data_IF_308973796294
#
_entry.id   IF_308973796294
#
_cell.length_a   1.000
_cell.length_b   1.000
_cell.length_c   1.000
_cell.angle_alpha   90.00
_cell.angle_beta   90.00
_cell.angle_gamma   90.00
#
_symmetry.space_group_name_H-M   'P 1'
#
loop_
_entity.id
_entity.type
_entity.pdbx_description
1 polymer ?
#
# COMPACT_ATOMS: atom_id res chain seq x y z
N UNK A 1 16.06 36.67 -15.30
CA UNK A 1 16.29 35.20 -15.19
C UNK A 1 16.52 34.26 -13.85
N UNK A 2 16.10 32.79 -13.67
CA UNK A 2 16.25 32.15 -12.98
C UNK A 2 17.34 31.59 -12.55
N UNK A 3 18.00 31.16 -11.42
CA UNK A 3 18.30 29.37 -11.95
C UNK A 3 17.30 28.42 -11.10
N UNK A 4 16.90 27.52 -11.74
CA UNK A 4 16.08 26.30 -10.86
C UNK A 4 17.51 24.95 -10.42
N UNK A 5 17.46 24.77 -9.07
CA UNK A 5 18.04 23.72 -8.62
C UNK A 5 17.32 22.42 -8.19
N UNK A 6 17.79 21.15 -8.74
CA UNK A 6 17.26 20.22 -8.50
C UNK A 6 18.13 19.47 -7.07
N UNK A 7 17.45 19.18 -5.90
CA UNK A 7 18.30 18.35 -5.31
C UNK A 7 17.54 17.27 -4.84
N UNK A 8 18.33 16.17 -4.22
CA UNK A 8 17.71 14.73 -4.08
C UNK A 8 17.32 14.88 -2.84
N UNK A 9 17.12 13.09 -2.56
CA UNK A 9 16.17 13.08 -0.92
C UNK A 9 17.35 13.30 -0.02
N UNK A 10 18.26 13.58 0.00
CA UNK A 10 19.29 13.94 1.09
C UNK A 10 19.57 15.09 0.80
N UNK A 11 19.05 16.38 0.06
CA UNK A 11 19.17 17.52 0.07
C UNK A 11 20.66 18.40 -0.99
N UNK A 12 20.94 16.83 -1.49
CA UNK A 12 22.46 17.17 -2.64
C UNK A 12 21.74 17.71 -3.45
N UNK A 13 22.61 19.02 -3.92
CA UNK A 13 22.06 19.32 -5.73
C UNK A 13 22.36 18.19 -6.65
N UNK A 14 21.88 17.91 -7.27
CA UNK A 14 21.64 17.04 -8.41
C UNK A 14 21.78 17.57 -9.82
N UNK A 15 20.80 18.91 -9.92
CA UNK A 15 21.50 19.82 -11.22
C UNK A 15 21.10 21.05 -11.03
N UNK A 16 21.65 21.75 -11.63
CA UNK A 16 20.94 23.12 -12.21
C UNK A 16 20.76 23.65 -13.29
N UNK A 17 19.82 24.55 -13.58
CA UNK A 17 19.42 24.98 -14.90
C UNK A 17 19.39 26.66 -15.06
N UNK A 18 19.70 27.16 -15.78
CA UNK A 18 19.23 28.41 -15.89
C UNK A 18 18.24 29.09 -16.65
N UNK A 19 17.11 29.77 -16.51
CA UNK A 19 15.75 29.82 -17.30
C UNK A 19 15.41 31.38 -17.45
N UNK A 20 15.43 31.69 -18.61
CA UNK A 20 14.52 33.15 -18.73
C UNK A 20 13.08 32.97 -19.11
N UNK A 21 12.30 33.96 -17.89
CA UNK A 21 10.49 33.80 -18.52
C UNK A 21 10.31 34.60 -19.34
N UNK A 22 9.63 34.25 -20.01
CA UNK A 22 8.55 34.73 -21.74
C UNK A 22 7.88 35.99 -20.92
N UNK A 23 7.12 36.50 -21.66
CA UNK A 23 6.50 37.71 -21.54
C UNK A 23 5.58 38.20 -20.38
N UNK A 24 4.98 36.70 -19.79
CA UNK A 24 3.95 35.95 -19.23
C UNK A 24 4.45 36.15 -18.24
N UNK A 25 5.94 36.21 -17.56
CA UNK A 25 6.21 35.75 -16.65
C UNK A 25 6.62 34.08 -16.35
N UNK A 26 6.58 33.35 -17.22
CA UNK A 26 6.43 32.17 -16.99
C UNK A 26 7.79 31.32 -17.50
N UNK A 27 8.31 30.37 -17.25
CA UNK A 27 8.84 29.54 -17.52
C UNK A 27 9.03 28.24 -17.93
N UNK A 28 9.72 26.98 -18.79
CA UNK A 28 9.52 25.45 -18.26
C UNK A 28 10.70 25.06 -18.45
N UNK A 29 10.97 24.22 -17.65
CA UNK A 29 12.53 23.37 -17.66
C UNK A 29 12.61 21.95 -17.46
N UNK A 30 13.13 20.89 -17.83
CA UNK A 30 13.51 20.04 -17.50
C UNK A 30 14.96 19.40 -16.80
N UNK A 31 14.76 18.01 -15.89
CA UNK A 31 16.01 17.61 -15.42
C UNK A 31 15.78 16.21 -16.06
N UNK A 32 17.27 15.90 -16.28
CA UNK A 32 17.32 14.28 -16.03
C UNK A 32 17.64 13.91 -15.10
N UNK A 33 16.94 12.73 -14.75
CA UNK A 33 17.35 12.57 -13.15
C UNK A 33 18.74 11.30 -13.16
N UNK A 34 19.70 11.17 -12.12
CA UNK A 34 20.40 10.52 -12.39
C UNK A 34 20.16 9.19 -12.38
N UNK A 35 20.64 8.23 -13.46
CA UNK A 35 20.63 6.32 -13.26
C UNK A 35 20.54 6.17 -11.80
N UNK A 36 21.72 6.40 -10.70
CA UNK A 36 21.42 6.09 -9.54
C UNK A 36 21.38 6.95 -8.48
N UNK A 37 19.94 7.48 -9.06
CA UNK A 37 19.76 8.36 -7.54
C UNK A 37 18.62 7.66 -6.48
N UNK A 38 19.41 8.32 -5.24
CA UNK A 38 17.98 7.52 -4.14
C UNK A 38 16.78 7.72 -4.59
N UNK A 39 15.91 6.86 -4.24
CA UNK A 39 14.25 7.25 -4.09
C UNK A 39 14.17 7.70 -3.33
N UNK A 40 13.17 8.66 -3.46
CA UNK A 40 12.60 9.77 -1.92
C UNK A 40 12.08 11.01 -2.64
N UNK A 41 11.95 11.75 -2.09
CA UNK A 41 11.01 13.58 -2.09
C UNK A 41 12.63 14.57 -2.65
N UNK A 42 12.21 14.26 -4.27
CA UNK A 42 13.73 15.50 -4.16
C UNK A 42 12.32 17.24 -4.69
N UNK A 43 13.66 17.97 -4.26
CA UNK A 43 12.91 19.27 -4.55
C UNK A 43 13.85 20.39 -5.77
N UNK A 44 12.75 20.84 -6.42
CA UNK A 44 12.92 22.00 -6.80
C UNK A 44 12.87 23.57 -6.63
N UNK A 45 13.93 24.10 -6.65
CA UNK A 45 13.62 25.35 -6.18
C UNK A 45 14.21 26.86 -7.52
N UNK A 46 13.47 27.34 -7.20
CA UNK A 46 13.26 28.44 -8.17
C UNK A 46 13.73 30.11 -7.72
N UNK A 47 14.19 30.75 -7.08
CA UNK A 47 14.18 31.95 -6.50
C UNK A 47 13.71 31.41 -5.32
N UNK A 48 12.40 32.33 -4.75
CA UNK A 48 11.73 32.16 -3.29
C UNK A 48 10.52 30.97 -3.86
N UNK A 49 10.05 30.41 -4.81
CA UNK A 49 9.53 29.58 -5.33
C UNK A 49 10.11 27.50 -4.49
N UNK A 50 9.43 27.10 -4.11
CA UNK A 50 10.16 25.45 -4.11
C UNK A 50 8.47 24.50 -4.63
N UNK A 51 8.88 23.58 -4.65
CA UNK A 51 8.46 22.38 -4.73
C UNK A 51 8.75 20.94 -5.27
N UNK A 52 8.13 19.97 -4.47
CA UNK A 52 8.13 18.73 -4.40
C UNK A 52 7.55 17.46 -4.87
N UNK A 53 8.96 16.54 -5.99
CA UNK A 53 8.77 15.43 -6.76
C UNK A 53 9.27 14.08 -5.71
N UNK A 54 8.43 13.41 -6.09
CA UNK A 54 8.90 12.00 -5.45
C UNK A 54 9.16 10.93 -6.85
N UNK A 55 10.50 10.91 -6.14
CA UNK A 55 11.22 10.17 -7.11
C UNK A 55 11.20 8.41 -6.53
N UNK A 56 11.02 7.74 -7.57
CA UNK A 56 11.08 6.25 -7.21
C UNK A 56 11.27 5.31 -8.45
N UNK A 57 11.90 4.16 -8.30
CA UNK A 57 12.33 3.01 -8.86
C UNK A 57 10.89 2.64 -9.57
N UNK A 58 10.27 2.67 -10.56
CA UNK A 58 9.07 2.06 -11.03
C UNK A 58 9.56 0.46 -11.52
N UNK A 59 9.34 -0.71 -10.52
CA UNK A 59 9.25 -1.94 -10.38
C UNK A 59 7.84 -2.39 -11.07
N UNK A 60 7.64 -2.80 -12.13
CA UNK A 60 6.81 -3.94 -12.63
C UNK A 60 6.18 -4.40 -11.90
N UNK A 61 4.92 -4.67 -11.09
CA UNK A 61 4.55 -5.92 -10.43
C UNK A 61 4.65 -7.28 -10.93
N UNK A 62 5.11 -8.26 -10.84
CA UNK A 62 5.26 -9.89 -12.09
C UNK A 62 3.89 -10.63 -11.26
N UNK A 63 3.43 -10.03 -10.02
CA UNK A 63 2.24 -11.40 -9.36
C UNK A 63 1.51 -9.89 -8.49
N UNK A 64 0.08 -10.04 -8.21
CA UNK A 64 -0.87 -9.85 -7.08
C UNK A 64 -1.63 -10.68 -6.24
N UNK A 65 -2.11 -10.27 -5.53
CA UNK A 65 -2.78 -11.09 -4.00
C UNK A 65 -4.02 -10.67 -4.72
N UNK A 66 -5.32 -11.44 -5.05
CA UNK A 66 -6.57 -10.87 -4.85
C UNK A 66 -7.24 -12.39 -3.92
N UNK A 67 -8.62 -11.55 -3.26
CA UNK A 67 -9.56 -11.90 -2.31
C UNK A 67 -10.95 -12.21 -3.05
N UNK A 68 -11.57 -13.88 -2.66
CA UNK A 68 -12.79 -14.01 -3.03
C UNK A 68 -13.88 -12.98 -2.54
N UNK A 69 -14.68 -12.66 -3.14
CA UNK A 69 -15.97 -11.71 -2.85
C UNK A 69 -16.62 -12.86 -1.54
N UNK A 70 -16.79 -12.24 0.02
CA UNK A 70 -17.31 -12.81 0.47
C UNK A 70 -18.99 -12.84 0.40
N UNK A 71 -19.83 -13.56 -0.31
CA UNK A 71 -21.29 -13.47 -0.17
C UNK A 71 -22.31 -13.88 0.34
N UNK A 72 -21.49 -14.80 1.85
CA UNK A 72 -22.50 -14.86 3.07
C UNK A 72 -23.02 -14.27 3.88
N UNK A 73 -23.91 -14.56 4.87
CA UNK A 73 -24.43 -14.21 5.94
C UNK A 73 -23.82 -14.24 7.21
N UNK A 74 -23.10 -13.72 7.67
CA UNK A 74 -22.09 -13.78 8.76
C UNK A 74 -22.77 -13.25 10.39
N UNK A 75 -22.58 -13.77 11.57
CA UNK A 75 -22.79 -13.38 12.81
C UNK A 75 -21.61 -12.97 13.03
N UNK A 76 -21.64 -12.30 14.65
CA UNK A 76 -20.59 -12.54 15.29
C UNK A 76 -20.39 -13.78 16.34
N UNK A 77 -18.93 -14.12 16.32
CA UNK A 77 -18.65 -15.17 16.51
C UNK A 77 -18.23 -16.36 15.60
N UNK A 78 -18.63 -15.95 14.45
CA UNK A 78 -18.51 -17.43 13.38
C UNK A 78 -17.27 -16.93 12.68
N UNK A 79 -16.60 -18.35 12.55
CA UNK A 79 -15.48 -18.71 12.22
C UNK A 79 -15.82 -18.59 10.59
N UNK A 80 -15.25 -17.53 9.88
CA UNK A 80 -15.33 -17.47 8.55
C UNK A 80 -13.59 -17.81 7.90
N UNK A 81 -13.77 -18.46 6.69
CA UNK A 81 -12.65 -18.62 5.79
C UNK A 81 -12.66 -17.89 4.58
N UNK A 82 -12.23 -16.78 4.37
CA UNK A 82 -11.32 -15.71 3.27
C UNK A 82 -10.51 -16.45 2.73
N UNK A 83 -10.95 -16.51 1.46
CA UNK A 83 -10.63 -17.26 0.40
C UNK A 83 -9.18 -15.98 -0.61
N UNK A 84 -8.18 -16.65 -0.95
CA UNK A 84 -7.35 -15.48 -2.12
C UNK A 84 -6.59 -16.08 -2.48
N UNK A 85 -6.37 -15.44 -3.55
CA UNK A 85 -5.15 -16.60 -4.73
C UNK A 85 -4.01 -15.20 -5.26
N UNK A 86 -3.15 -15.78 -5.63
CA UNK A 86 -1.78 -15.52 -5.59
C UNK A 86 -1.71 -15.36 -7.19
N UNK A 87 -1.60 -14.46 -7.96
CA UNK A 87 -1.55 -14.69 -9.57
C UNK A 87 -0.34 -13.84 -10.16
N UNK A 88 0.69 -14.78 -10.85
CA UNK A 88 1.68 -14.03 -11.78
C UNK A 88 1.11 -13.16 -12.88
N UNK A 89 1.18 -12.37 -13.19
CA UNK A 89 1.11 -11.92 -14.64
C UNK A 89 1.58 -12.62 -16.15
N UNK A 90 2.72 -13.25 -15.35
CA UNK A 90 3.89 -14.50 -16.68
C UNK A 90 3.07 -15.92 -16.67
N UNK A 91 1.88 -15.76 -16.10
CA UNK A 91 1.51 -17.16 -16.17
C UNK A 91 1.87 -18.17 -14.93
N UNK A 92 3.31 -17.82 -14.46
CA UNK A 92 4.06 -18.82 -13.60
C UNK A 92 3.43 -19.04 -12.59
N UNK A 93 2.56 -20.49 -12.11
CA UNK A 93 2.01 -20.78 -10.92
C UNK A 93 3.47 -20.50 -9.83
N UNK A 94 2.59 -19.52 -8.60
CA UNK A 94 3.37 -19.33 -7.62
C UNK A 94 2.69 -20.12 -6.04
N UNK A 95 3.46 -21.62 -6.68
CA UNK A 95 2.85 -22.23 -5.43
C UNK A 95 4.02 -22.25 -3.98
N UNK A 96 3.87 -22.40 -2.48
CA UNK A 96 4.54 -22.67 -1.72
C UNK A 96 4.85 -21.63 -1.18
N UNK A 97 4.25 -20.23 -1.95
CA UNK A 97 4.42 -18.59 -1.27
C UNK A 97 3.85 -18.86 0.24
N UNK A 98 5.17 -18.58 1.07
CA UNK A 98 4.02 -17.95 2.22
C UNK A 98 3.51 -16.59 2.25
N UNK A 99 2.30 -16.55 2.48
CA UNK A 99 1.34 -15.42 3.01
C UNK A 99 1.09 -14.93 4.62
N UNK A 100 1.77 -14.17 4.38
CA UNK A 100 1.76 -13.49 6.00
C UNK A 100 0.08 -12.38 5.89
N UNK A 101 -0.42 -12.32 7.08
CA UNK A 101 -1.80 -12.05 6.90
C UNK A 101 -1.77 -11.04 8.85
N UNK A 102 -2.94 -10.26 8.30
CA UNK A 102 -3.31 -9.67 9.66
C UNK A 102 -4.86 -8.94 9.29
N UNK A 103 -5.12 -9.37 10.59
CA UNK A 103 -7.09 -9.30 10.47
C UNK A 103 -7.45 -8.19 11.80
N UNK A 104 -7.85 -6.69 11.55
CA UNK A 104 -8.05 -5.72 11.84
C UNK A 104 -9.51 -5.81 11.78
N UNK A 105 -10.23 -5.21 12.84
CA UNK A 105 -11.68 -5.19 13.86
C UNK A 105 -11.65 -3.66 13.49
N UNK A 106 -12.51 -3.16 13.64
CA UNK A 106 -12.92 -2.17 13.75
C UNK A 106 -14.58 -1.62 14.33
N UNK A 107 -14.62 -0.92 15.03
CA UNK A 107 -15.77 -0.37 15.67
C UNK A 107 -16.51 0.23 14.93
N UNK A 108 -18.06 0.69 14.76
CA UNK A 108 -18.23 2.03 14.08
C UNK A 108 -20.20 2.39 15.06
N UNK A 109 -19.83 3.06 15.91
CA UNK A 109 -21.05 3.70 16.12
C UNK A 109 -21.67 5.04 15.58
N UNK A 110 -23.11 5.41 15.73
CA UNK A 110 -23.49 6.51 15.07
C UNK A 110 -23.05 7.82 15.21
N UNK A 111 -22.40 7.52 16.25
CA UNK A 111 -21.53 9.32 17.26
C UNK A 111 -20.04 9.14 17.79
N UNK A 112 -19.19 8.19 17.35
CA UNK A 112 -17.88 7.67 17.42
C UNK A 112 -17.52 6.76 16.18
N UNK A 113 -16.16 7.10 15.42
CA UNK A 113 -15.20 6.17 15.26
C UNK A 113 -14.37 5.80 16.30
N UNK A 114 -14.34 3.73 16.20
CA UNK A 114 -13.76 3.71 16.98
C UNK A 114 -12.46 3.26 16.60
N UNK A 115 -11.95 2.94 17.25
CA UNK A 115 -10.20 2.46 16.92
C UNK A 115 -10.23 1.23 15.99
N UNK A 116 -9.40 1.28 15.48
CA UNK A 116 -9.19 -0.40 14.51
C UNK A 116 -7.96 -0.71 15.41
N UNK A 117 -8.51 -2.14 15.93
CA UNK A 117 -7.40 -3.28 16.57
C UNK A 117 -6.94 -4.87 15.80
N UNK A 118 -5.49 -4.68 15.63
CA UNK A 118 -5.22 -5.53 15.23
C UNK A 118 -6.01 -6.90 16.31
N UNK A 119 -7.03 -7.88 15.78
CA UNK A 119 -7.53 -9.00 16.27
C UNK A 119 -6.64 -10.29 16.16
N UNK A 120 -6.60 -10.44 15.26
CA UNK A 120 -5.24 -11.64 14.78
C UNK A 120 -4.43 -11.31 13.82
N UNK A 121 -2.84 -12.16 13.27
CA UNK A 121 -2.07 -12.40 12.12
C UNK A 121 -1.44 -13.97 12.65
N UNK A 122 -1.16 -14.05 10.96
CA UNK A 122 -0.38 -15.18 11.16
C UNK A 122 0.04 -15.46 9.50
N UNK A 123 0.39 -16.59 9.13
CA UNK A 123 0.87 -17.23 8.02
C UNK A 123 0.63 -18.57 7.26
N UNK A 124 -0.19 -18.05 6.03
CA UNK A 124 -0.58 -19.38 5.76
C UNK A 124 -0.11 -19.27 4.21
N UNK A 125 -0.07 -20.67 3.59
CA UNK A 125 0.79 -21.25 2.09
C UNK A 125 -0.07 -21.51 1.30
N UNK A 126 0.32 -20.71 0.61
CA UNK A 126 -0.18 -20.91 -1.03
C UNK A 126 -0.02 -22.65 -1.67
N UNK A 127 -1.42 -23.07 -2.23
CA UNK A 127 -1.07 -24.10 -2.44
C UNK A 127 -1.19 -24.26 -4.27
N UNK A 128 -0.34 -25.21 -5.07
CA UNK A 128 0.29 -25.56 -6.04
C UNK A 128 -0.85 -24.68 -7.16
N UNK A 129 -2.17 -24.55 -6.66
CA UNK A 129 -3.23 -23.23 -7.76
C UNK A 129 -2.55 -21.32 -7.18
N UNK A 130 -1.32 -21.08 -6.45
CA UNK A 130 -1.38 -20.14 -5.75
C UNK A 130 -2.60 -19.91 -4.95
N UNK A 131 -4.00 -20.42 -4.65
CA UNK A 131 -4.94 -20.64 -3.66
C UNK A 131 -4.48 -20.76 -2.11
N UNK A 132 -4.71 -19.89 -1.22
CA UNK A 132 -4.42 -19.85 0.55
C UNK A 132 -6.06 -19.82 0.99
N UNK A 133 -6.52 -19.73 2.16
CA UNK A 133 -7.51 -20.06 2.94
C UNK A 133 -6.78 -19.09 4.49
N UNK A 134 -7.49 -18.06 4.52
CA UNK A 134 -7.22 -17.02 5.93
C UNK A 134 -8.53 -17.43 7.03
N UNK A 135 -8.31 -17.83 8.22
CA UNK A 135 -9.43 -18.44 9.32
C UNK A 135 -9.32 -17.23 10.13
N UNK A 136 -10.93 -16.89 9.98
CA UNK A 136 -11.25 -15.38 10.44
C UNK A 136 -12.06 -15.42 11.72
N UNK A 137 -11.79 -15.35 12.99
CA UNK A 137 -13.01 -15.28 13.83
C UNK A 137 -13.79 -13.76 14.21
N UNK A 138 -15.19 -13.90 13.44
CA UNK A 138 -15.82 -12.48 13.76
C UNK A 138 -15.91 -12.50 15.41
N UNK A 139 -14.69 -11.78 16.30
CA UNK A 139 -15.05 -11.38 17.26
C UNK A 139 -15.48 -10.42 17.76
N UNK A 140 -16.67 -10.55 18.78
CA UNK A 140 -17.49 -9.21 19.21
C UNK A 140 -16.47 -7.89 20.43
N UNK A 141 -15.98 -7.15 20.31
CA UNK A 141 -15.57 -5.88 21.02
C UNK A 141 -16.26 -6.13 22.83
N UNK A 142 -15.70 -6.76 23.56
CA UNK A 142 -16.56 -6.22 25.14
C UNK A 142 -16.88 -5.31 25.28
N UNK A 143 -16.01 -4.49 24.93
CA UNK A 143 -16.37 -2.93 25.74
C UNK A 143 -18.22 -2.47 25.25
N UNK A 144 -18.57 -3.39 23.86
CA UNK A 144 -19.89 -2.56 23.06
C UNK A 144 -20.70 -4.29 23.17
N UNK A 145 -20.69 -5.29 23.94
CA UNK A 145 -21.10 -6.13 24.06
C UNK A 145 -22.82 -5.51 24.27
N UNK A 146 -23.81 -6.15 23.06
CA UNK A 146 -24.95 -5.75 23.45
C UNK A 146 -25.56 -4.30 22.79
N UNK A 147 -24.46 -3.85 22.42
CA UNK A 147 -25.07 -2.23 22.17
C UNK A 147 -25.74 -2.38 20.40
N UNK A 148 -26.58 -2.53 20.08
CA UNK A 148 -27.39 -2.29 18.73
C UNK A 148 -26.95 -1.85 18.03
N UNK A 149 -26.35 -0.53 18.54
CA UNK A 149 -26.36 1.01 17.91
C UNK A 149 -24.63 0.73 17.17
N UNK A 150 -24.22 -0.01 17.68
CA UNK A 150 -22.45 -0.34 16.57
C UNK A 150 -22.68 -1.76 15.66
N UNK A 151 -21.81 -1.20 14.67
CA UNK A 151 -21.33 -2.56 13.88
C UNK A 151 -20.05 -2.69 13.68
N UNK A 152 -19.63 -3.97 13.48
CA UNK A 152 -18.20 -4.17 13.13
C UNK A 152 -17.68 -4.10 11.74
N UNK A 153 -16.57 -4.01 11.37
CA UNK A 153 -16.19 -4.11 9.98
C UNK A 153 -14.68 -4.70 10.69
N UNK A 154 -14.62 -6.12 9.45
CA UNK A 154 -13.06 -6.65 9.49
C UNK A 154 -12.42 -6.41 8.15
N UNK A 155 -11.58 -5.98 8.38
CA UNK A 155 -10.27 -6.12 7.56
C UNK A 155 -9.20 -6.50 7.42
N UNK A 156 -8.67 -7.11 6.16
CA UNK A 156 -8.30 -8.55 6.29
C UNK A 156 -6.61 -7.75 5.23
N UNK A 157 -5.98 -7.91 5.30
CA UNK A 157 -4.16 -7.12 4.75
C UNK A 157 -3.63 -8.42 4.98
N UNK A 158 -3.12 -8.93 3.54
CA UNK A 158 -2.40 -10.06 3.25
C UNK A 158 -1.08 -9.65 2.41
N UNK A 159 -0.09 -10.17 2.48
CA UNK A 159 1.80 -9.63 1.89
C UNK A 159 2.21 -10.85 1.63
N UNK A 160 2.46 -11.33 0.78
CA UNK A 160 3.48 -12.43 0.24
C UNK A 160 4.67 -11.99 -0.12
N UNK A 161 5.74 -12.50 -0.59
CA UNK A 161 7.19 -11.79 -0.76
C UNK A 161 7.51 -13.41 -1.98
N UNK A 162 8.27 -13.14 -2.98
CA UNK A 162 8.52 -14.44 -3.94
C UNK A 162 10.17 -14.09 -3.66
N UNK A 163 10.37 -15.25 -4.26
CA UNK A 163 11.76 -15.56 -4.14
C UNK A 163 12.60 -14.98 -4.90
N UNK A 164 12.13 -13.95 -5.64
CA UNK A 164 13.40 -12.73 -5.96
C UNK A 164 13.11 -11.65 -5.27
N UNK A 165 12.38 -11.64 -4.07
CA UNK A 165 12.55 -10.69 -2.54
C UNK A 165 11.50 -9.70 -3.41
N UNK A 166 10.72 -9.74 -4.45
CA UNK A 166 9.31 -8.66 -4.48
C UNK A 166 8.22 -9.17 -3.63
N UNK A 167 7.88 -8.26 -3.51
CA UNK A 167 6.27 -8.14 -2.00
C UNK A 167 5.40 -7.16 -2.67
N UNK A 168 4.51 -8.29 -2.11
CA UNK A 168 2.58 -7.26 -3.25
C UNK A 168 1.86 -7.46 -1.62
N UNK A 169 0.86 -6.87 -1.86
CA UNK A 169 -0.28 -7.17 -0.50
C UNK A 169 -1.42 -5.84 -0.91
#
# INVERSE_FOLDING_TARGET
EYTVILTDANDQEVGQKKVRTNEFGSFATDFALPSACLNGMFSLKAGNGRTSIRVEDYKRPTFDITFEKQTGSYQLGDQVEVKGKIQSYSGVLLQDLPVKYTVKRSVFSLWRFAESTQIASGEVTANENGEFTIPVCLEENDAYKNDARVYYRYSIEATATNVAGETQS
#
